data_IF_192067012635
#
_entry.id   IF_192067012635
#
_cell.length_a   1.000
_cell.length_b   1.000
_cell.length_c   1.000
_cell.angle_alpha   90.00
_cell.angle_beta   90.00
_cell.angle_gamma   90.00
#
_symmetry.space_group_name_H-M   'P 1'
#
loop_
_entity.id
_entity.type
_entity.pdbx_description
1 polymer ?
#
# COMPACT_ATOMS: atom_id res chain seq x y z
N UNK A 1 1.76 -25.93 -13.54
CA UNK A 1 2.98 -25.26 -12.36
C UNK A 1 2.21 -25.63 -11.21
N UNK A 2 0.52 -25.63 -11.19
CA UNK A 2 0.08 -25.87 -10.03
C UNK A 2 0.14 -27.08 -9.13
N UNK A 3 -0.07 -28.01 -10.11
CA UNK A 3 0.28 -29.68 -9.53
C UNK A 3 1.55 -30.09 -9.05
N UNK A 4 2.90 -28.93 -9.40
CA UNK A 4 4.20 -29.15 -8.77
C UNK A 4 4.13 -28.48 -7.40
N UNK A 5 3.54 -27.17 -7.40
CA UNK A 5 3.46 -26.71 -6.26
C UNK A 5 2.39 -27.35 -5.42
N UNK A 6 1.42 -27.97 -5.07
CA UNK A 6 0.73 -28.61 -4.73
C UNK A 6 1.11 -29.97 -3.73
N UNK A 7 2.11 -30.60 -4.50
CA UNK A 7 3.35 -31.58 -4.11
C UNK A 7 4.05 -31.09 -3.45
N UNK A 8 4.57 -30.12 -3.24
CA UNK A 8 5.60 -29.72 -2.22
C UNK A 8 4.70 -29.14 -0.87
N UNK A 9 3.71 -29.11 -1.10
CA UNK A 9 2.97 -28.22 -0.02
C UNK A 9 1.96 -29.39 0.55
N UNK A 10 1.49 -30.39 0.02
CA UNK A 10 1.03 -31.51 0.66
C UNK A 10 1.61 -31.95 1.68
N UNK A 11 2.70 -32.33 1.92
CA UNK A 11 3.56 -32.92 2.64
C UNK A 11 3.89 -32.03 4.34
N UNK A 12 3.58 -30.78 4.29
CA UNK A 12 3.69 -29.80 4.99
C UNK A 12 2.12 -29.72 5.92
N UNK A 13 1.03 -29.78 5.06
CA UNK A 13 -0.10 -29.75 5.63
C UNK A 13 -0.19 -31.01 6.30
N UNK A 14 -0.08 -32.38 5.59
CA UNK A 14 -0.09 -33.92 6.68
C UNK A 14 0.47 -33.83 7.43
N UNK A 15 1.46 -33.28 7.44
CA UNK A 15 2.69 -33.33 9.14
C UNK A 15 2.03 -32.58 9.71
N UNK A 16 1.87 -31.13 9.43
CA UNK A 16 1.59 -30.16 10.49
C UNK A 16 0.04 -30.62 10.90
N UNK A 17 -1.12 -30.59 10.29
CA UNK A 17 -2.07 -31.12 10.56
C UNK A 17 -2.61 -29.68 11.26
N UNK A 18 -2.67 -28.60 10.23
CA UNK A 18 -3.39 -27.32 11.05
C UNK A 18 -4.38 -27.15 11.12
N UNK A 19 -5.09 -26.54 12.04
CA UNK A 19 -6.40 -26.34 11.90
C UNK A 19 -6.94 -25.23 11.00
N UNK A 20 -6.33 -24.26 10.17
CA UNK A 20 -6.24 -23.39 9.26
C UNK A 20 -5.23 -23.11 8.47
N UNK A 21 -5.61 -22.83 7.44
CA UNK A 21 -4.76 -22.24 6.28
C UNK A 21 -4.70 -20.64 5.63
N UNK A 22 -3.83 -20.25 5.93
CA UNK A 22 -3.79 -18.88 5.52
C UNK A 22 -2.97 -18.52 4.35
N UNK A 23 -4.07 -18.34 2.97
CA UNK A 23 -3.45 -18.83 1.77
C UNK A 23 -2.93 -16.90 1.58
N UNK A 24 -1.76 -16.07 1.56
CA UNK A 24 -1.14 -14.96 1.50
C UNK A 24 -1.61 -14.86 -0.17
N UNK A 25 -1.83 -15.45 -1.43
CA UNK A 25 -2.02 -15.02 -2.21
C UNK A 25 -3.61 -16.15 -3.21
N UNK A 26 -3.98 -15.48 -4.26
CA UNK A 26 -5.27 -16.13 -5.04
C UNK A 26 -4.50 -17.76 -5.43
N UNK A 27 -3.54 -17.57 -6.04
CA UNK A 27 -2.45 -18.80 -6.10
C UNK A 27 -2.50 -20.01 -5.53
N UNK A 28 -1.88 -19.69 -4.39
CA UNK A 28 -2.04 -20.54 -3.20
C UNK A 28 -2.81 -21.60 -2.60
N UNK A 29 -3.73 -20.41 -3.06
CA UNK A 29 -5.45 -21.24 -2.25
C UNK A 29 -6.09 -21.76 -3.17
N UNK A 30 -5.95 -21.97 -4.15
CA UNK A 30 -5.98 -22.23 -5.56
C UNK A 30 -5.45 -23.97 -5.58
N UNK A 31 -3.83 -23.89 -5.78
CA UNK A 31 -3.35 -25.35 -5.16
C UNK A 31 -4.11 -25.78 -4.72
N UNK A 32 -4.46 -25.58 -3.13
CA UNK A 32 -4.50 -26.09 -1.97
C UNK A 32 -5.91 -27.05 -2.49
N UNK A 33 -7.37 -26.14 -2.64
CA UNK A 33 -8.23 -25.89 -2.95
C UNK A 33 -8.56 -26.91 -4.05
N UNK A 34 -8.10 -27.30 -5.37
CA UNK A 34 -7.91 -28.25 -6.37
C UNK A 34 -7.49 -29.21 -6.28
N UNK A 35 -6.61 -29.38 -5.12
CA UNK A 35 -5.72 -30.87 -5.21
C UNK A 35 -5.66 -31.75 -3.32
N UNK A 36 -6.12 -30.65 -2.70
CA UNK A 36 -6.87 -31.60 -1.32
C UNK A 36 -8.12 -31.41 -0.42
N UNK A 37 -8.84 -33.21 -1.07
CA UNK A 37 -10.63 -33.02 -1.08
C UNK A 37 -11.11 -32.81 0.29
N UNK A 38 -9.82 -33.17 1.50
CA UNK A 38 -10.21 -33.32 3.34
C UNK A 38 -8.89 -32.20 3.92
N UNK A 39 -9.33 -31.03 3.15
CA UNK A 39 -8.64 -29.91 3.31
C UNK A 39 -9.01 -28.63 4.98
N UNK A 40 -8.02 -28.10 5.87
CA UNK A 40 -8.70 -27.76 6.94
C UNK A 40 -9.31 -26.23 6.05
N UNK A 41 -10.32 -25.48 6.99
CA UNK A 41 -10.51 -24.35 6.18
C UNK A 41 -9.17 -23.51 5.42
N UNK A 42 -9.58 -22.66 4.58
CA UNK A 42 -8.46 -21.87 3.79
C UNK A 42 -9.33 -20.61 3.96
N UNK A 43 -8.57 -19.70 4.99
CA UNK A 43 -8.36 -17.89 4.51
C UNK A 43 -7.83 -17.59 3.52
N UNK A 44 -8.23 -16.84 2.27
CA UNK A 44 -7.31 -16.12 1.46
C UNK A 44 -7.18 -14.67 1.41
N UNK A 45 -6.44 -14.49 1.30
CA UNK A 45 -5.82 -12.73 1.36
C UNK A 45 -5.38 -12.21 0.32
N UNK A 46 -6.23 -11.30 0.03
CA UNK A 46 -5.81 -10.28 -1.21
C UNK A 46 -5.27 -9.30 -0.83
N UNK A 47 -4.04 -8.51 -1.34
CA UNK A 47 -2.98 -7.69 -0.77
C UNK A 47 -3.04 -6.63 -2.08
N UNK A 48 -3.55 -7.09 -2.92
CA UNK A 48 -4.09 -5.83 -4.34
C UNK A 48 -5.40 -5.25 -4.04
N UNK A 49 -5.71 -4.29 -4.80
CA UNK A 49 -7.39 -3.86 -5.60
C UNK A 49 -7.90 -5.42 -5.89
N UNK A 50 -9.18 -5.92 -5.68
CA UNK A 50 -9.41 -7.14 -6.58
C UNK A 50 -9.40 -6.82 -8.34
N UNK A 51 -9.74 -5.56 -8.87
CA UNK A 51 -9.59 -5.34 -10.33
C UNK A 51 -8.56 -5.88 -10.83
N UNK A 52 -6.86 -6.11 -9.84
CA UNK A 52 -5.54 -6.24 -10.30
C UNK A 52 -5.68 -7.56 -11.09
N UNK A 53 -6.22 -8.21 -9.98
CA UNK A 53 -6.41 -9.79 -10.70
C UNK A 53 -7.73 -10.46 -11.79
N UNK A 54 -7.80 -9.95 -12.22
CA UNK A 54 -8.75 -9.82 -13.27
C UNK A 54 -8.80 -11.10 -14.47
N UNK A 55 -7.46 -10.68 -14.74
CA UNK A 55 -6.85 -11.95 -15.72
C UNK A 55 -6.24 -12.74 -15.52
N UNK A 56 -6.15 -13.25 -14.13
CA UNK A 56 -5.75 -14.56 -13.23
C UNK A 56 -6.37 -15.42 -13.11
N UNK A 57 -6.36 -16.88 -14.38
CA UNK A 57 -6.88 -18.24 -14.05
C UNK A 57 -7.22 -18.44 -12.67
N UNK A 58 -6.62 -18.34 -11.53
CA UNK A 58 -6.72 -18.91 -10.37
C UNK A 58 -7.35 -17.99 -9.40
N UNK A 59 -8.14 -16.55 -10.11
CA UNK A 59 -9.13 -16.53 -9.07
C UNK A 59 -10.15 -17.07 -9.37
N UNK A 60 -10.69 -18.06 -10.13
CA UNK A 60 -11.79 -18.61 -9.94
C UNK A 60 -12.25 -19.46 -9.20
N UNK A 61 -10.94 -19.71 -8.33
CA UNK A 61 -10.92 -20.51 -6.97
C UNK A 61 -10.92 -20.11 -5.35
N UNK A 62 -11.17 -18.30 -5.76
CA UNK A 62 -11.03 -17.97 -4.76
C UNK A 62 -12.91 -18.18 -3.91
N UNK A 63 -13.74 -18.32 -5.05
CA UNK A 63 -15.13 -18.77 -4.39
C UNK A 63 -14.76 -20.04 -3.07
N UNK A 64 -14.17 -20.48 -3.90
CA UNK A 64 -13.89 -22.14 -2.99
C UNK A 64 -13.05 -21.92 -1.25
N UNK A 65 -12.60 -20.19 -1.71
CA UNK A 65 -12.25 -20.31 0.15
C UNK A 65 -13.10 -20.46 0.84
N UNK A 66 -13.04 -20.16 2.33
CA UNK A 66 -13.85 -20.74 3.47
C UNK A 66 -13.98 -18.75 3.44
N UNK A 67 -13.42 -18.21 3.66
CA UNK A 67 -12.92 -17.12 3.70
C UNK A 67 -12.10 -16.41 2.95
N UNK A 68 -13.06 -14.95 2.37
CA UNK A 68 -11.49 -14.12 1.38
C UNK A 68 -11.38 -12.70 2.62
N UNK A 69 -10.85 -12.27 2.88
CA UNK A 69 -9.68 -11.61 3.55
C UNK A 69 -9.16 -10.25 2.20
N UNK A 70 -9.70 -9.14 2.52
CA UNK A 70 -9.33 -8.02 1.46
C UNK A 70 -8.66 -7.03 2.50
N UNK A 71 -8.28 -5.90 1.95
CA UNK A 71 -7.61 -4.77 2.47
C UNK A 71 -8.34 -3.62 2.83
N UNK A 72 -9.20 -3.10 2.46
CA UNK A 72 -10.30 -2.45 2.01
C UNK A 72 -11.97 -2.73 2.18
N UNK A 73 -12.61 -1.82 2.82
CA UNK A 73 -13.92 -2.30 3.11
C UNK A 73 -14.94 -2.70 1.73
N UNK A 74 -14.31 -1.58 0.92
CA UNK A 74 -14.87 -1.29 -0.74
C UNK A 74 -14.15 -1.94 -1.36
N UNK A 75 -13.49 -3.06 -1.15
CA UNK A 75 -13.13 -4.02 -1.54
C UNK A 75 -13.95 -5.46 -1.42
N UNK A 76 -14.46 -5.82 -0.37
CA UNK A 76 -15.31 -6.78 -0.33
C UNK A 76 -16.85 -6.80 -1.23
N UNK A 77 -17.38 -5.94 -1.42
CA UNK A 77 -18.22 -5.95 -2.60
C UNK A 77 -17.94 -6.20 -4.00
N UNK A 78 -16.52 -5.84 -4.30
CA UNK A 78 -15.59 -5.63 -5.35
C UNK A 78 -15.42 -7.49 -5.71
N UNK A 79 -14.85 -8.22 -4.95
CA UNK A 79 -14.39 -9.49 -4.94
C UNK A 79 -15.75 -10.61 -5.13
N UNK A 80 -17.00 -9.75 -4.31
CA UNK A 80 -18.75 -10.85 -4.61
C UNK A 80 -18.82 -10.56 -5.85
N UNK A 81 -18.81 -9.39 -6.12
CA UNK A 81 -19.27 -8.81 -7.77
C UNK A 81 -18.41 -9.76 -9.19
N UNK A 82 -17.19 -10.31 -8.93
CA UNK A 82 -15.85 -9.96 -9.40
C UNK A 82 -15.33 -11.63 -10.21
N UNK A 83 -15.87 -12.09 -8.50
CA UNK A 83 -15.53 -13.47 -8.27
C UNK A 83 -16.38 -14.41 -8.03
N UNK A 84 -17.35 -14.30 -7.42
CA UNK A 84 -18.64 -15.28 -6.90
C UNK A 84 -18.45 -15.50 -5.71
N UNK A 85 -17.22 -14.46 -5.03
CA UNK A 85 -16.95 -14.56 -3.14
C UNK A 85 -18.32 -14.81 -2.59
N UNK A 86 -18.73 -15.64 -1.82
CA UNK A 86 -20.09 -15.68 -1.02
C UNK A 86 -19.42 -15.01 0.57
N UNK A 87 -18.04 -15.41 1.25
CA UNK A 87 -17.60 -15.01 2.37
C UNK A 87 -16.69 -13.50 2.68
N UNK A 88 -16.52 -12.62 2.65
CA UNK A 88 -15.56 -11.97 2.15
C UNK A 88 -15.79 -10.80 3.26
N UNK A 89 -14.53 -10.79 4.15
CA UNK A 89 -14.39 -9.58 5.24
C UNK A 89 -13.20 -8.22 4.95
N UNK A 90 -13.08 -7.37 5.25
CA UNK A 90 -11.86 -6.77 5.16
C UNK A 90 -11.25 -6.44 6.54
N UNK A 91 -9.85 -6.77 6.22
CA UNK A 91 -9.07 -6.03 7.81
C UNK A 91 -7.83 -6.08 7.36
N UNK A 92 -7.62 -4.56 7.06
CA UNK A 92 -6.44 -3.76 6.51
C UNK A 92 -4.88 -4.42 7.04
N UNK A 93 -4.10 -3.92 6.76
CA UNK A 93 -2.25 -3.94 7.21
C UNK A 93 -2.50 -3.20 8.37
N UNK A 94 -1.89 -3.80 9.57
CA UNK A 94 -1.07 -3.07 10.95
C UNK A 94 0.09 -2.36 10.51
N UNK A 95 -0.26 -0.84 10.83
CA UNK A 95 0.38 0.55 11.23
C UNK A 95 1.18 0.38 12.31
N UNK A 96 2.74 0.06 12.34
CA UNK A 96 3.35 0.74 13.34
C UNK A 96 3.51 1.70 14.04
N UNK A 97 2.81 1.82 15.44
CA UNK A 97 3.58 3.03 15.93
C UNK A 97 4.58 3.54 16.41
N UNK A 98 4.59 5.37 15.59
CA UNK A 98 5.59 5.37 15.57
C UNK A 98 6.07 6.63 17.07
N UNK A 99 7.49 6.21 17.46
CA UNK A 99 7.41 6.67 18.87
C UNK A 99 7.46 8.81 18.44
N UNK A 100 7.01 9.50 19.79
CA UNK A 100 6.99 10.72 19.16
C UNK A 100 8.13 11.72 18.94
N UNK A 101 9.36 10.75 19.66
CA UNK A 101 10.82 11.23 19.10
C UNK A 101 10.46 11.61 17.73
N UNK A 102 10.40 10.56 16.86
CA UNK A 102 10.23 10.23 15.17
C UNK A 102 9.67 11.61 14.53
N UNK A 103 8.42 12.36 15.33
CA UNK A 103 7.69 13.54 14.32
C UNK A 103 7.45 14.76 15.38
N UNK A 104 7.59 14.56 16.96
CA UNK A 104 7.98 15.60 17.73
C UNK A 104 9.21 16.68 17.51
N UNK A 105 10.21 15.51 17.47
CA UNK A 105 11.31 16.44 17.84
C UNK A 105 12.46 16.69 16.33
N UNK A 106 12.15 15.78 14.96
CA UNK A 106 12.48 16.02 13.98
C UNK A 106 12.59 17.94 13.43
N UNK A 107 13.34 18.29 13.05
CA UNK A 107 13.08 19.30 12.13
C UNK A 107 12.72 18.91 10.65
N UNK A 108 11.67 18.84 9.79
CA UNK A 108 11.39 18.94 8.74
C UNK A 108 12.14 19.17 7.83
N UNK A 109 11.93 18.74 6.84
CA UNK A 109 13.66 19.31 5.66
C UNK A 109 12.26 19.87 4.80
N UNK A 110 12.64 20.80 3.81
CA UNK A 110 11.85 21.21 2.47
C UNK A 110 12.12 20.24 1.45
N UNK A 111 11.92 19.16 1.87
CA UNK A 111 11.75 18.10 0.60
C UNK A 111 10.27 17.28 0.59
N UNK A 112 10.23 16.92 -0.74
CA UNK A 112 8.81 16.33 -1.10
C UNK A 112 9.64 14.44 -1.20
N UNK A 113 8.65 13.59 -0.36
CA UNK A 113 9.22 12.31 -0.30
C UNK A 113 8.44 11.14 -1.40
N UNK A 114 9.17 10.77 -2.09
CA UNK A 114 8.19 9.25 -2.64
C UNK A 114 8.92 8.03 -2.39
N UNK A 115 8.45 7.16 -2.03
CA UNK A 115 8.91 5.92 -1.21
C UNK A 115 7.66 5.15 -1.94
N UNK A 116 8.04 4.27 -2.81
CA UNK A 116 8.10 2.96 -3.44
C UNK A 116 8.42 2.10 -4.11
N UNK A 117 8.08 0.97 -4.68
CA UNK A 117 8.89 0.26 -6.01
C UNK A 117 9.13 1.27 -6.79
N UNK A 118 10.17 1.20 -7.69
CA UNK A 118 10.46 1.83 -8.69
C UNK A 118 9.88 1.50 -10.23
N UNK A 119 8.71 1.81 -10.68
CA UNK A 119 7.81 1.20 -11.82
C UNK A 119 7.36 2.75 -12.72
N UNK A 120 7.14 2.19 -14.18
CA UNK A 120 6.44 3.27 -14.94
C UNK A 120 5.44 3.13 -14.67
N UNK A 121 4.45 2.04 -15.01
CA UNK A 121 3.09 2.15 -14.92
C UNK A 121 2.59 1.87 -13.72
N UNK A 122 2.97 1.26 -12.63
CA UNK A 122 2.39 1.19 -11.07
C UNK A 122 2.66 2.55 -10.24
N UNK A 123 3.63 3.13 -10.16
CA UNK A 123 4.07 4.34 -9.72
C UNK A 123 4.10 5.59 -10.03
N UNK A 124 4.48 5.44 -11.61
CA UNK A 124 4.40 6.50 -12.42
C UNK A 124 5.16 7.84 -11.76
N UNK A 125 6.66 7.57 -11.01
CA UNK A 125 7.27 8.53 -10.56
C UNK A 125 7.99 10.18 -11.50
N UNK A 126 7.75 9.50 -12.45
CA UNK A 126 7.91 10.26 -13.57
C UNK A 126 6.80 11.76 -13.87
N UNK A 127 5.60 11.58 -13.25
CA UNK A 127 4.79 12.62 -12.78
C UNK A 127 5.16 13.62 -12.06
N UNK A 128 5.53 12.45 -10.78
CA UNK A 128 6.20 13.67 -9.65
C UNK A 128 7.16 14.50 -9.96
N UNK A 129 8.35 14.19 -10.86
CA UNK A 129 9.43 14.71 -11.42
C UNK A 129 8.58 15.99 -12.31
N UNK A 130 7.82 15.45 -13.05
CA UNK A 130 7.18 17.02 -14.21
C UNK A 130 6.54 17.92 -13.43
N UNK A 131 5.64 17.20 -12.11
CA UNK A 131 4.95 18.02 -11.62
C UNK A 131 5.97 19.46 -10.69
N UNK A 132 7.14 18.76 -10.39
CA UNK A 132 7.98 19.45 -9.15
C UNK A 132 8.82 20.67 -10.31
N UNK A 133 8.96 19.90 -11.49
CA UNK A 133 9.87 21.36 -12.38
C UNK A 133 8.98 22.22 -12.94
N UNK A 134 7.48 22.52 -12.74
CA UNK A 134 6.43 23.62 -12.79
C UNK A 134 6.94 24.57 -11.53
N UNK A 135 7.57 24.02 -10.25
CA UNK A 135 7.22 24.66 -9.33
C UNK A 135 8.83 24.90 -8.82
N UNK A 136 9.95 24.62 -9.77
CA UNK A 136 11.24 24.74 -9.12
C UNK A 136 12.04 25.99 -8.96
N UNK A 137 11.57 27.25 -10.46
CA UNK A 137 11.90 28.22 -9.84
C UNK A 137 11.32 29.48 -8.84
N UNK A 138 10.23 28.76 -8.55
CA UNK A 138 9.52 29.69 -7.02
C UNK A 138 9.98 29.11 -6.04
N UNK A 139 10.21 27.76 -5.76
CA UNK A 139 10.84 27.03 -4.18
C UNK A 139 12.28 26.15 -4.58
N UNK A 140 13.26 27.20 -5.00
CA UNK A 140 14.55 27.41 -5.38
C UNK A 140 15.60 26.02 -4.02
N UNK A 141 14.88 26.18 -2.79
CA UNK A 141 15.39 25.35 -1.68
C UNK A 141 14.64 23.99 -1.47
N UNK A 142 13.55 23.80 -1.67
CA UNK A 142 12.84 22.27 -2.14
C UNK A 142 13.32 21.19 -2.73
N UNK A 143 13.55 19.95 -2.48
CA UNK A 143 14.21 19.01 -2.96
C UNK A 143 12.91 18.07 -3.30
N UNK A 144 13.42 17.13 -3.98
CA UNK A 144 12.64 15.94 -4.20
C UNK A 144 13.43 14.49 -4.25
N UNK A 145 13.01 13.59 -2.98
CA UNK A 145 13.56 12.23 -2.79
C UNK A 145 12.99 11.13 -3.33
N UNK A 146 13.65 10.40 -4.07
CA UNK A 146 12.54 8.91 -4.69
C UNK A 146 13.48 7.96 -4.45
N UNK A 147 12.86 7.05 -3.35
CA UNK A 147 13.59 5.99 -2.47
C UNK A 147 12.35 4.88 -3.24
N UNK A 148 13.52 3.68 -3.48
CA UNK A 148 12.98 2.54 -3.95
C UNK A 148 14.17 2.01 -4.90
N UNK A 149 13.78 0.42 -4.74
CA UNK A 149 14.61 -0.21 -5.50
C UNK A 149 15.09 -0.08 -6.77
N UNK A 150 16.40 0.20 -7.42
CA UNK A 150 16.83 0.62 -8.48
C UNK A 150 16.94 -0.36 -9.60
N UNK A 151 17.12 -1.77 -9.07
CA UNK A 151 17.49 -2.49 -9.59
C UNK A 151 16.58 -3.80 -10.68
N UNK A 152 15.12 -2.91 -9.98
CA UNK A 152 14.04 -4.49 -10.84
C UNK A 152 13.85 -3.25 -12.58
N UNK A 153 13.85 -2.02 -12.40
CA UNK A 153 13.61 -1.70 -13.85
C UNK A 153 14.69 -0.43 -13.66
N UNK A 154 15.14 -1.03 -14.79
CA UNK A 154 17.10 -0.27 -15.12
C UNK A 154 16.68 0.81 -15.90
N UNK A 155 15.33 0.35 -17.31
CA UNK A 155 14.83 0.91 -18.21
C UNK A 155 14.46 2.34 -17.82
N UNK A 156 13.58 2.36 -16.85
CA UNK A 156 12.87 3.19 -16.01
C UNK A 156 13.44 4.17 -15.53
N UNK A 157 14.49 3.60 -14.52
CA UNK A 157 15.42 4.22 -13.92
C UNK A 157 16.04 5.18 -14.79
N UNK A 158 16.78 4.86 -16.24
CA UNK A 158 17.17 5.75 -17.28
C UNK A 158 16.79 6.65 -17.79
N UNK A 159 15.32 6.34 -17.72
CA UNK A 159 14.07 7.15 -18.24
C UNK A 159 13.90 8.40 -17.51
N UNK A 160 13.94 8.30 -16.15
CA UNK A 160 14.13 8.73 -14.74
C UNK A 160 15.04 10.07 -14.76
N UNK A 161 16.59 9.39 -14.93
CA UNK A 161 17.83 10.02 -14.94
C UNK A 161 17.62 10.75 -15.91
N UNK A 162 17.25 10.91 -17.08
CA UNK A 162 17.18 11.17 -18.64
C UNK A 162 15.95 12.70 -18.47
N UNK A 163 14.81 12.57 -17.64
CA UNK A 163 14.11 13.38 -17.44
C UNK A 163 14.57 14.88 -16.30
N UNK A 164 15.05 13.95 -15.44
CA UNK A 164 15.68 14.95 -14.45
C UNK A 164 16.70 15.77 -15.11
N UNK A 165 17.65 15.27 -16.24
CA UNK A 165 18.86 16.05 -16.93
C UNK A 165 17.95 16.68 -18.08
N UNK A 166 16.85 16.55 -18.80
CA UNK A 166 16.34 17.51 -19.65
C UNK A 166 15.72 18.55 -19.15
N UNK A 167 15.30 18.65 -17.69
CA UNK A 167 15.11 19.63 -17.06
C UNK A 167 15.24 20.34 -15.92
N UNK A 168 16.89 19.76 -16.07
CA UNK A 168 18.05 20.71 -15.37
C UNK A 168 17.66 20.45 -13.86
N UNK A 169 17.26 19.59 -13.04
CA UNK A 169 16.37 19.47 -11.71
C UNK A 169 17.91 18.60 -11.30
N UNK A 170 19.03 18.30 -11.85
CA UNK A 170 20.16 17.20 -10.91
C UNK A 170 20.14 17.79 -9.38
N UNK A 171 20.11 19.08 -9.26
CA UNK A 171 20.36 20.09 -8.34
C UNK A 171 19.41 19.48 -6.82
N UNK A 172 17.91 19.41 -7.67
CA UNK A 172 16.73 19.25 -6.34
C UNK A 172 16.39 17.78 -6.15
N UNK A 173 16.78 16.92 -7.68
CA UNK A 173 16.07 15.92 -7.19
C UNK A 173 16.79 15.07 -7.11
N UNK A 174 16.75 13.77 -6.42
CA UNK A 174 17.64 12.56 -6.25
C UNK A 174 16.62 11.61 -6.12
N UNK A 175 17.61 10.27 -7.01
CA UNK A 175 16.63 8.95 -6.69
C UNK A 175 18.28 8.24 -5.98
N UNK A 176 17.12 8.03 -4.67
CA UNK A 176 17.79 7.35 -3.71
C UNK A 176 18.29 6.06 -2.87
N UNK A 177 17.85 4.87 -3.96
CA UNK A 177 18.02 3.51 -4.05
C UNK A 177 16.89 3.12 -2.65
N UNK A 178 17.49 2.09 -2.19
CA UNK A 178 16.24 1.33 -0.96
C UNK A 178 16.73 1.84 0.39
N UNK A 179 15.97 1.87 1.57
CA UNK A 179 15.92 1.89 2.62
C UNK A 179 15.76 0.96 3.41
N UNK A 180 16.13 0.50 4.84
CA UNK A 180 15.91 0.06 5.69
C UNK A 180 15.20 0.32 6.85
N UNK A 181 14.82 1.83 6.78
CA UNK A 181 14.38 2.74 7.36
C UNK A 181 13.63 3.55 7.04
N UNK A 182 12.23 3.12 6.46
CA UNK A 182 11.46 3.59 6.03
C UNK A 182 10.95 4.85 6.24
N UNK A 183 10.49 4.79 7.91
CA UNK A 183 9.63 5.70 8.61
C UNK A 183 10.79 7.06 8.97
N UNK A 184 11.85 6.61 9.22
CA UNK A 184 12.64 7.62 9.39
C UNK A 184 13.31 8.70 8.67
N UNK A 185 13.28 8.24 7.32
CA UNK A 185 13.25 8.90 6.08
C UNK A 185 12.21 9.66 5.30
N UNK A 186 11.41 8.96 5.95
CA UNK A 186 9.78 9.70 5.36
C UNK A 186 9.69 10.95 6.68
N UNK A 187 10.16 10.94 8.17
CA UNK A 187 10.20 11.56 9.03
C UNK A 187 10.59 12.82 8.97
N UNK A 188 11.61 12.86 8.46
CA UNK A 188 12.04 14.16 7.79
C UNK A 188 11.80 14.90 6.47
N UNK A 189 11.10 14.18 6.06
CA UNK A 189 10.39 15.15 4.97
C UNK A 189 9.20 16.11 5.75
N UNK A 190 8.79 16.96 4.84
CA UNK A 190 7.53 17.97 4.47
C UNK A 190 6.28 17.26 4.00
N UNK A 191 6.48 16.58 2.92
CA UNK A 191 5.28 16.20 1.95
C UNK A 191 6.16 14.93 1.38
N UNK A 192 4.90 13.88 1.48
CA UNK A 192 4.93 12.67 1.04
C UNK A 192 4.03 12.68 -0.42
N UNK A 193 4.58 12.38 -1.14
CA UNK A 193 3.90 12.41 -2.80
C UNK A 193 3.81 10.96 -3.54
N UNK A 194 2.52 10.19 -3.62
CA UNK A 194 2.28 9.29 -4.11
C UNK A 194 1.58 9.69 -5.27
N UNK A 195 2.17 9.56 -6.61
CA UNK A 195 1.43 9.29 -7.99
C UNK A 195 1.25 8.11 -8.49
N UNK A 196 0.77 7.26 -7.70
CA UNK A 196 0.12 6.03 -8.61
C UNK A 196 -1.14 5.92 -8.83
N UNK A 197 -1.63 4.98 -9.62
CA UNK A 197 -3.14 4.97 -10.16
C UNK A 197 -3.51 4.24 -9.40
N UNK A 198 -3.42 3.41 -8.63
CA UNK A 198 -3.81 2.45 -7.98
C UNK A 198 -3.07 1.69 -7.07
N UNK A 199 -3.75 1.77 -5.65
CA UNK A 199 -2.67 0.71 -4.54
C UNK A 199 -3.90 -0.18 -4.17
N UNK A 200 -3.47 -1.23 -3.17
CA UNK A 200 -4.39 -2.21 -2.56
C UNK A 200 -4.26 -1.34 -1.08
N UNK A 201 -3.17 -1.46 -0.54
CA UNK A 201 -2.96 -0.64 0.98
C UNK A 201 -1.73 -0.46 0.81
N UNK A 202 -1.62 1.27 0.72
CA UNK A 202 -0.11 1.48 0.53
C UNK A 202 0.65 1.94 1.77
N UNK A 203 1.41 0.97 1.84
CA UNK A 203 1.86 1.11 3.41
C UNK A 203 2.91 2.32 3.65
N UNK A 204 3.48 2.73 2.70
CA UNK A 204 4.44 3.99 2.96
C UNK A 204 3.44 5.63 3.07
N UNK A 205 2.63 5.22 2.62
CA UNK A 205 1.50 6.09 3.07
C UNK A 205 0.79 6.49 3.94
N UNK A 206 0.44 5.45 4.23
CA UNK A 206 0.23 4.89 5.93
C UNK A 206 1.20 5.08 7.02
N UNK A 207 2.62 4.82 6.58
CA UNK A 207 3.56 5.28 7.52
C UNK A 207 3.91 7.02 7.72
N UNK A 208 3.88 7.33 6.32
CA UNK A 208 3.91 9.03 5.97
C UNK A 208 2.79 9.40 7.35
N UNK A 209 1.63 8.97 7.51
CA UNK A 209 0.56 9.74 8.03
C UNK A 209 0.55 9.75 9.21
N UNK A 210 1.29 8.61 9.66
CA UNK A 210 1.92 7.50 11.12
C UNK A 210 2.72 8.77 11.67
N UNK A 211 3.32 9.52 10.84
CA UNK A 211 5.42 10.12 11.55
C UNK A 211 4.63 11.79 11.15
N UNK A 212 3.49 11.97 10.62
CA UNK A 212 2.66 13.50 10.88
C UNK A 212 3.39 14.14 9.65
N UNK A 213 3.84 13.24 8.29
CA UNK A 213 4.07 13.68 7.08
C UNK A 213 2.49 13.68 6.02
N UNK A 214 2.23 14.96 5.65
CA UNK A 214 0.90 14.99 5.12
C UNK A 214 0.90 14.04 3.53
N UNK A 215 0.34 13.78 3.01
CA UNK A 215 0.41 13.26 1.63
C UNK A 215 -0.27 14.15 0.68
N UNK A 216 0.31 13.85 -0.56
CA UNK A 216 -0.35 14.01 -1.75
C UNK A 216 -0.42 12.72 -2.99
N UNK A 217 -1.63 12.49 -2.92
CA UNK A 217 -2.10 11.55 -3.69
C UNK A 217 -3.12 11.90 -5.13
N UNK A 218 -3.23 10.75 -6.46
CA UNK A 218 -4.45 11.03 -6.58
C UNK A 218 -6.40 10.68 -6.31
N UNK A 219 -6.68 11.90 -7.12
CA UNK A 219 -8.40 11.36 -6.29
C UNK A 219 -8.96 9.92 -7.21
N UNK A 220 -8.36 10.05 -7.94
CA UNK A 220 -8.63 8.66 -8.81
C UNK A 220 -7.88 7.18 -8.50
N UNK A 221 -6.43 7.27 -7.94
CA UNK A 221 -6.04 6.50 -6.93
C UNK A 221 -6.91 5.29 -5.79
N UNK A 222 -7.67 3.95 -6.55
CA UNK A 222 -7.75 3.31 -5.25
C UNK A 222 -7.07 2.98 -4.04
N UNK A 223 -7.02 2.80 -3.02
CA UNK A 223 -6.59 2.56 -1.93
C UNK A 223 -6.29 3.26 -1.15
N UNK A 224 -5.48 4.55 -1.98
CA UNK A 224 -4.82 5.63 -1.39
C UNK A 224 -6.00 6.78 -1.23
N UNK A 225 -6.74 6.61 -1.56
CA UNK A 225 -7.82 7.95 -1.72
C UNK A 225 -9.00 7.58 -0.64
N UNK A 226 -8.82 6.13 -0.19
CA UNK A 226 -9.71 5.55 1.23
C UNK A 226 -9.02 6.02 2.39
N UNK A 227 -7.63 6.28 1.95
CA UNK A 227 -6.82 6.33 3.56
C UNK A 227 -6.05 8.22 3.54
N UNK A 228 -6.20 8.76 2.33
CA UNK A 228 -6.35 10.23 2.39
C UNK A 228 -7.08 10.40 2.34
N UNK A 229 -8.15 11.50 3.28
CA UNK A 229 -9.11 12.47 3.26
C UNK A 229 -8.53 13.97 3.20
N UNK A 230 -9.45 13.99 1.53
CA UNK A 230 -8.96 15.46 1.42
C UNK A 230 -9.07 16.80 2.20
N UNK A 231 -7.59 17.63 2.46
CA UNK A 231 -8.01 18.80 3.08
C UNK A 231 -7.83 18.26 4.65
N UNK A 232 -7.67 17.05 5.37
CA UNK A 232 -7.87 17.06 6.33
C UNK A 232 -6.76 15.98 7.50
N UNK A 233 -6.08 15.28 5.87
CA UNK A 233 -4.94 14.68 6.24
C UNK A 233 -3.67 14.51 5.48
N UNK A 234 -4.44 15.11 4.24
CA UNK A 234 -3.53 15.23 2.91
C UNK A 234 -4.14 16.10 2.03
N UNK A 235 -3.86 15.98 0.47
CA UNK A 235 -4.58 16.50 -0.44
C UNK A 235 -4.48 15.46 -1.62
N UNK A 236 -6.02 15.24 -2.29
CA UNK A 236 -6.07 14.64 -3.33
C UNK A 236 -6.39 15.45 -4.45
N UNK A 237 -5.48 14.92 -5.28
CA UNK A 237 -5.26 16.07 -7.00
C UNK A 237 -5.56 15.28 -7.87
N UNK A 238 -6.50 15.97 -8.93
CA UNK A 238 -7.14 15.10 -10.23
C UNK A 238 -5.91 14.75 -11.05
N UNK A 239 -5.84 13.90 -11.65
CA UNK A 239 -5.48 12.85 -12.50
C UNK A 239 -4.77 13.33 -13.39
N UNK A 240 -4.24 14.79 -13.27
CA UNK A 240 -2.91 15.29 -13.68
C UNK A 240 -1.43 15.91 -13.28
N UNK A 241 -0.62 16.54 -14.03
CA UNK A 241 0.34 16.77 -13.57
C UNK A 241 0.16 17.86 -13.12
N UNK A 242 -0.76 19.15 -13.53
CA UNK A 242 -0.89 20.28 -13.53
C UNK A 242 -1.87 20.60 -11.46
N UNK A 243 -2.57 19.17 -11.65
CA UNK A 243 -3.28 19.45 -10.49
C UNK A 243 -2.20 18.90 -9.47
N UNK A 244 -1.72 17.95 -9.56
CA UNK A 244 -0.48 17.50 -8.94
C UNK A 244 0.49 18.33 -8.08
N UNK A 245 0.86 19.21 -9.36
CA UNK A 245 1.54 20.14 -8.94
C UNK A 245 0.87 21.34 -8.17
N UNK A 246 -0.25 21.55 -8.45
CA UNK A 246 -0.98 22.56 -7.66
C UNK A 246 -0.97 22.09 -6.13
N UNK A 247 -1.33 20.83 -6.28
CA UNK A 247 -1.40 20.22 -4.76
C UNK A 247 -0.11 20.37 -3.66
N UNK A 248 0.78 19.76 -4.69
CA UNK A 248 2.18 20.21 -3.87
C UNK A 248 2.59 21.57 -3.71
N UNK A 249 2.24 22.45 -4.73
CA UNK A 249 2.68 24.03 -4.27
C UNK A 249 1.92 24.79 -3.08
N UNK A 250 0.59 23.92 -2.70
CA UNK A 250 -0.54 24.51 -1.66
C UNK A 250 0.29 23.85 -0.49
N UNK A 251 0.92 22.42 -0.17
CA UNK A 251 1.67 22.20 0.63
C UNK A 251 3.00 23.02 1.17
N UNK A 252 3.62 23.37 -0.54
CA UNK A 252 5.23 23.65 -0.16
C UNK A 252 4.92 25.23 0.85
N UNK A 253 4.00 26.10 0.10
CA UNK A 253 3.85 27.74 0.48
C UNK A 253 3.72 27.39 2.32
N UNK A 254 2.70 26.43 2.60
CA UNK A 254 1.85 26.65 3.70
C UNK A 254 2.46 25.28 4.98
N UNK A 255 3.39 26.16 5.81
CA UNK A 255 3.66 25.37 7.15
C UNK A 255 3.08 24.96 8.17
N UNK A 256 2.19 25.65 8.43
CA UNK A 256 0.78 25.59 8.82
C UNK A 256 -0.54 24.35 9.08
N UNK A 257 -0.59 24.57 7.47
CA UNK A 257 -1.51 23.21 6.78
C UNK A 257 -0.92 22.04 6.86
N UNK A 258 0.35 22.27 6.30
CA UNK A 258 1.46 21.11 6.79
C UNK A 258 1.43 19.87 8.57
N UNK A 259 1.77 21.32 9.62
CA UNK A 259 1.48 20.33 10.39
C UNK A 259 0.07 20.02 10.97
N UNK A 260 -1.24 20.67 10.70
CA UNK A 260 -2.45 20.59 10.88
C UNK A 260 -2.28 19.36 10.26
N UNK A 261 -2.39 18.56 8.69
CA UNK A 261 -2.71 17.70 7.85
C UNK A 261 -1.90 16.31 8.55
N UNK A 262 -1.14 16.93 9.51
CA UNK A 262 -0.19 15.72 9.54
C UNK A 262 -0.30 15.46 10.82
N UNK A 263 -0.78 16.20 11.90
CA UNK A 263 -1.52 15.68 13.22
C UNK A 263 -2.16 15.01 12.99
N UNK A 264 -3.33 15.39 11.80
CA UNK A 264 -4.60 14.30 11.93
C UNK A 264 -4.32 13.43 10.87
N UNK A 265 -3.22 12.59 10.06
CA UNK A 265 -2.64 12.03 10.03
C UNK A 265 -2.30 10.53 11.03
N UNK A 266 -1.65 11.36 12.25
CA UNK A 266 -0.94 10.52 13.23
C UNK A 266 -2.72 10.14 14.16
N UNK A 267 -3.36 10.84 14.23
CA UNK A 267 -4.79 10.43 14.76
C UNK A 267 -5.28 9.39 13.71
N UNK A 268 -5.18 9.51 12.55
CA UNK A 268 -5.81 8.67 11.80
C UNK A 268 -5.15 7.19 11.97
N UNK A 269 -3.84 6.72 11.32
CA UNK A 269 -3.35 5.84 11.83
C UNK A 269 -3.53 4.54 13.06
N UNK A 270 -3.79 5.60 13.90
CA UNK A 270 -4.14 4.65 15.40
C UNK A 270 -5.41 3.71 15.03
N UNK A 271 -6.12 3.94 14.02
CA UNK A 271 -6.98 2.88 13.94
C UNK A 271 -6.85 1.81 12.95
N UNK A 272 -5.56 2.02 12.43
CA UNK A 272 -4.62 0.80 11.96
C UNK A 272 -3.25 0.50 13.82
N UNK A 273 -3.55 0.22 14.10
CA UNK A 273 -2.52 -0.04 15.60
C UNK A 273 -2.40 -1.61 14.93
N UNK A 274 -1.52 -2.19 15.53
CA UNK A 274 -1.21 -3.27 15.93
C UNK A 274 -2.25 -4.57 16.45
N UNK A 275 -2.14 -3.83 17.38
CA UNK A 275 -3.18 -4.69 18.24
C UNK A 275 -4.76 -4.36 18.17
N UNK A 276 -5.04 -3.41 17.10
CA UNK A 276 -6.23 -3.74 16.80
C UNK A 276 -6.63 -4.47 15.72
N UNK A 277 -5.94 -4.73 14.73
CA UNK A 277 -5.64 -5.69 13.70
C UNK A 277 -5.53 -6.89 13.84
N UNK A 278 -4.37 -6.87 15.04
CA UNK A 278 -4.29 -8.80 15.19
C UNK A 278 -5.58 -9.19 16.45
N UNK A 279 -6.56 -8.08 17.17
CA UNK A 279 -7.46 -8.93 17.72
C UNK A 279 -9.00 -8.88 16.63
N UNK A 280 -8.85 -8.28 15.85
CA UNK A 280 -9.61 -8.89 14.23
C UNK A 280 -9.48 -9.97 14.24
N UNK A 281 -8.05 -10.00 13.73
CA UNK A 281 -7.48 -11.35 13.45
C UNK A 281 -7.94 -12.53 14.01
N UNK A 282 -7.46 -12.81 15.37
CA UNK A 282 -7.79 -13.61 16.37
C UNK A 282 -9.20 -13.61 16.11
N UNK A 283 -10.33 -12.70 16.49
CA UNK A 283 -11.87 -13.39 16.38
C UNK A 283 -12.24 -14.08 15.02
N UNK A 284 -11.45 -13.57 13.54
CA UNK A 284 -11.74 -14.61 12.57
C UNK A 284 -11.20 -15.94 12.69
N UNK A 285 -10.44 -16.32 12.73
CA UNK A 285 -9.50 -17.00 13.15
C UNK A 285 -10.64 -18.46 13.71
N UNK A 286 -11.32 -17.61 15.37
CA UNK A 286 -11.81 -18.77 16.00
C UNK A 286 -13.01 -19.19 15.25
N UNK A 287 -13.54 -18.15 14.82
CA UNK A 287 -14.62 -18.01 14.12
C UNK A 287 -14.86 -19.07 13.06
N UNK A 288 -13.88 -18.90 12.11
CA UNK A 288 -13.57 -20.01 10.79
C UNK A 288 -13.26 -21.41 11.35
N UNK A 289 -12.36 -21.56 12.53
CA UNK A 289 -11.94 -22.93 12.92
C UNK A 289 -13.30 -23.23 13.78
N UNK A 290 -14.24 -22.80 14.51
CA UNK A 290 -15.14 -23.07 15.13
C UNK A 290 -16.31 -23.71 13.79
N UNK A 291 -16.45 -22.77 13.14
CA UNK A 291 -17.63 -23.35 11.79
C UNK A 291 -17.22 -24.55 10.97
N UNK A 292 -16.02 -25.19 11.11
CA UNK A 292 -15.49 -26.53 10.86
C UNK A 292 -15.45 -27.26 11.78
N UNK A 293 -15.32 -27.26 12.67
CA UNK A 293 -15.11 -28.05 13.94
C UNK A 293 -16.26 -29.41 13.81
N UNK A 294 -16.02 -30.74 13.83
CA UNK A 294 -17.53 -31.52 13.56
C UNK A 294 -17.56 -31.71 14.57
N UNK A 295 -19.25 -31.34 14.40
CA UNK A 295 -20.67 -30.90 15.91
C UNK A 295 -20.23 -32.46 16.26
N UNK A 296 -20.04 -32.20 17.29
CA UNK A 296 -19.68 -33.25 18.40
C UNK A 296 -21.00 -34.02 18.50
N UNK A 297 -21.17 -34.96 18.51
CA UNK A 297 -23.05 -35.68 18.51
C UNK A 297 -23.83 -35.56 19.91
#
# INVERSE_FOLDING_TARGET
MDQARACQISPAILKFRPDIIIAFQPESACCITQYFMDRPPIITMMHASPAAFLKHPQTAFLAESDLTVVLLPEYVEQVRQLYGVTHAISIPNAIEEQPPSLYESIKKEKTIICVARISRSEKRQHLLIEAFAELQSKFPDWKVEVWGDTSIDSDYIGELKGLIHRLGLERQIRICGQTNTVSAVIARASIFALPSPKEGFPLALCESLAVGVPVVCFRSCPGANHLVRDHENGLLAEDSVDSFALSLETLMQDEALRQQLGRQGIEDMKAYAPEKIWNQWESVLDNVIRQHEPHQP
#
